data_IF_602788860013
#
_entry.id   IF_602788860013
#
_cell.length_a   1.000
_cell.length_b   1.000
_cell.length_c   1.000
_cell.angle_alpha   90.00
_cell.angle_beta   90.00
_cell.angle_gamma   90.00
#
_symmetry.space_group_name_H-M   'P 1'
#
loop_
_entity.id
_entity.type
_entity.pdbx_description
1 polymer ?
#
# COMPACT_ATOMS: atom_id res chain seq x y z
N UNK A 1 -25.01 21.30 -10.78
CA UNK A 1 -24.94 21.20 -9.00
C UNK A 1 -23.59 21.77 -8.57
N UNK A 2 -24.17 23.57 -8.37
CA UNK A 2 -23.07 24.27 -7.94
C UNK A 2 -22.34 24.14 -6.45
N UNK A 3 -23.43 23.46 -5.76
CA UNK A 3 -23.12 22.59 -4.52
C UNK A 3 -22.13 21.49 -4.41
N UNK A 4 -21.73 20.87 -5.70
CA UNK A 4 -20.48 19.69 -5.37
C UNK A 4 -19.38 20.48 -5.53
N UNK A 5 -18.42 19.86 -4.65
CA UNK A 5 -16.90 20.06 -4.34
C UNK A 5 -16.00 19.87 -3.99
N UNK A 6 -16.64 17.98 -3.57
CA UNK A 6 -16.02 16.90 -3.30
C UNK A 6 -15.75 15.95 -4.81
N UNK A 7 -15.01 15.84 -5.39
CA UNK A 7 -15.02 14.77 -6.57
C UNK A 7 -13.99 13.65 -6.22
N UNK A 8 -14.62 12.44 -6.08
CA UNK A 8 -13.73 11.03 -5.49
C UNK A 8 -13.86 9.97 -6.40
N UNK A 9 -13.32 8.88 -6.31
CA UNK A 9 -13.28 7.50 -7.16
C UNK A 9 -14.02 6.68 -6.24
N UNK A 10 -14.18 5.74 -6.33
CA UNK A 10 -14.02 4.18 -6.21
C UNK A 10 -13.52 3.26 -6.86
N UNK A 11 -12.34 3.03 -7.04
CA UNK A 11 -11.36 2.36 -7.87
C UNK A 11 -11.17 1.30 -7.91
N UNK A 12 -10.92 0.33 -8.29
CA UNK A 12 -10.20 -1.45 -8.37
C UNK A 12 -8.91 -1.16 -8.56
N UNK A 13 -8.21 -2.09 -7.54
CA UNK A 13 -6.43 -2.39 -7.69
C UNK A 13 -6.32 -3.61 -8.26
N UNK A 14 -6.03 -3.62 -10.14
CA UNK A 14 -5.85 -4.75 -10.79
C UNK A 14 -4.41 -5.28 -10.66
N UNK A 15 -4.42 -5.91 -9.78
CA UNK A 15 -2.54 -6.74 -10.09
C UNK A 15 -1.82 -6.42 -8.46
N UNK A 16 -2.66 -6.23 -7.46
CA UNK A 16 -2.27 -6.25 -6.20
C UNK A 16 -2.27 -7.50 -5.81
N UNK A 17 -3.09 -8.68 -6.13
CA UNK A 17 -2.76 -9.75 -5.76
C UNK A 17 -2.01 -10.70 -5.90
N UNK A 18 -1.50 -10.16 -7.21
CA UNK A 18 -0.21 -11.11 -7.75
C UNK A 18 1.10 -10.10 -7.39
N UNK A 19 1.22 -8.74 -7.37
CA UNK A 19 2.28 -8.05 -6.75
C UNK A 19 2.43 -8.80 -4.88
N UNK A 20 1.27 -9.14 -4.41
CA UNK A 20 1.74 -9.33 -2.86
C UNK A 20 2.11 -11.06 -2.99
N UNK A 21 1.64 -11.91 -4.14
CA UNK A 21 1.83 -13.20 -4.07
C UNK A 21 3.62 -13.23 -4.57
N UNK A 22 4.42 -12.01 -5.47
CA UNK A 22 5.80 -11.84 -6.00
C UNK A 22 6.62 -11.44 -4.29
N UNK A 23 5.97 -10.68 -3.48
CA UNK A 23 6.42 -10.33 -1.89
C UNK A 23 6.50 -11.17 -0.92
N UNK A 24 5.75 -12.14 -0.81
CA UNK A 24 5.57 -13.53 -0.38
C UNK A 24 6.54 -13.81 0.34
N UNK A 25 8.03 -14.03 -0.44
CA UNK A 25 8.93 -14.67 0.11
C UNK A 25 10.16 -13.98 0.62
N UNK A 26 9.84 -12.32 1.06
CA UNK A 26 10.53 -10.88 1.10
C UNK A 26 10.05 -10.70 2.39
N UNK A 27 8.58 -10.19 2.04
CA UNK A 27 7.66 -9.84 3.32
C UNK A 27 7.10 -10.45 4.02
N UNK A 28 7.31 -11.14 5.13
CA UNK A 28 6.40 -11.85 6.31
C UNK A 28 5.34 -12.03 6.00
N UNK A 29 4.62 -10.58 6.19
CA UNK A 29 3.42 -9.92 6.75
C UNK A 29 2.62 -10.28 5.37
N UNK A 30 3.13 -10.25 4.07
CA UNK A 30 2.31 -10.69 2.55
C UNK A 30 2.58 -12.05 2.55
N UNK A 31 2.68 -13.29 2.84
CA UNK A 31 3.35 -14.26 3.63
C UNK A 31 1.99 -14.87 4.36
N UNK A 32 2.04 -14.03 5.49
CA UNK A 32 1.04 -14.44 6.53
C UNK A 32 -0.61 -13.77 5.70
N UNK A 33 -1.04 -12.90 4.71
CA UNK A 33 -1.90 -12.92 4.21
C UNK A 33 -2.36 -13.48 3.33
N UNK A 34 -1.57 -14.19 2.40
CA UNK A 34 -1.71 -15.40 1.52
C UNK A 34 -2.13 -16.26 2.21
N UNK A 35 -1.39 -16.93 3.17
CA UNK A 35 -2.26 -18.03 3.92
C UNK A 35 -3.58 -17.65 4.83
N UNK A 36 -3.87 -16.66 5.23
CA UNK A 36 -5.30 -16.23 5.59
C UNK A 36 -6.01 -16.01 4.69
N UNK A 37 -5.99 -15.85 3.69
CA UNK A 37 -6.82 -15.53 2.06
C UNK A 37 -6.87 -17.15 1.68
N UNK A 38 -6.19 -18.02 1.77
CA UNK A 38 -6.09 -19.32 0.96
C UNK A 38 -7.64 -19.98 0.89
N UNK A 39 -8.17 -19.97 2.58
CA UNK A 39 -9.03 -20.62 2.74
C UNK A 39 -10.57 -19.90 1.83
N UNK A 40 -11.37 -20.78 0.97
CA UNK A 40 -12.82 -19.97 0.74
C UNK A 40 -13.37 -19.82 1.82
N UNK A 41 -14.01 -18.32 1.21
CA UNK A 41 -15.03 -18.03 2.06
C UNK A 41 -14.35 -16.83 3.65
N UNK A 42 -12.81 -16.58 3.75
CA UNK A 42 -12.33 -16.01 4.76
C UNK A 42 -12.60 -14.73 5.04
N UNK A 43 -13.28 -14.13 4.12
CA UNK A 43 -13.73 -12.78 4.01
C UNK A 43 -15.23 -12.75 4.79
N UNK A 44 -15.95 -13.66 4.94
CA UNK A 44 -17.39 -14.10 5.64
C UNK A 44 -16.76 -14.07 7.60
N UNK A 45 -15.51 -15.19 7.45
CA UNK A 45 -15.21 -14.85 8.73
C UNK A 45 -14.87 -13.38 9.58
N UNK A 46 -15.46 -12.37 10.60
CA UNK A 46 -14.81 -11.20 11.15
C UNK A 46 -13.40 -11.25 11.41
N UNK A 47 -13.56 -12.23 12.36
CA UNK A 47 -11.81 -12.25 13.17
C UNK A 47 -10.76 -12.81 11.75
N UNK A 48 -11.03 -13.47 11.41
CA UNK A 48 -9.58 -13.91 9.65
C UNK A 48 -10.19 -12.71 9.15
N UNK A 49 -10.90 -12.14 8.36
CA UNK A 49 -10.94 -10.41 8.13
C UNK A 49 -10.12 -9.39 8.60
N UNK A 50 -10.43 -9.13 9.83
CA UNK A 50 -10.03 -8.03 10.75
C UNK A 50 -8.20 -8.39 10.72
N UNK A 51 -7.79 -10.09 10.91
CA UNK A 51 -6.27 -9.64 10.58
C UNK A 51 -5.97 -10.01 9.53
N UNK A 52 -6.43 -9.93 8.61
CA UNK A 52 -5.82 -10.17 6.80
C UNK A 52 -5.93 -8.64 6.95
N UNK A 53 -7.37 -7.30 7.59
CA UNK A 53 -7.09 -6.57 7.15
C UNK A 53 -6.19 -5.31 7.45
N UNK A 54 -5.61 -5.73 9.04
CA UNK A 54 -4.44 -5.55 9.34
C UNK A 54 -2.93 -5.53 8.95
N UNK A 55 -2.71 -7.08 8.38
CA UNK A 55 -1.53 -7.25 7.48
C UNK A 55 -1.68 -6.42 6.05
N UNK A 56 -2.85 -6.26 5.51
CA UNK A 56 -3.05 -5.70 4.41
C UNK A 56 -2.97 -4.34 3.98
N UNK A 57 -3.56 -3.46 4.73
CA UNK A 57 -3.29 -1.82 5.26
C UNK A 57 -1.54 -1.99 5.00
N UNK A 58 -0.99 -2.10 5.42
CA UNK A 58 0.60 -1.42 4.97
C UNK A 58 1.33 -1.71 3.84
N UNK A 59 1.00 -3.22 3.39
CA UNK A 59 0.83 -3.52 2.15
C UNK A 59 0.40 -2.73 0.81
N UNK A 60 -0.73 -2.73 0.94
CA UNK A 60 -1.32 -1.50 0.04
C UNK A 60 -0.94 -0.37 0.07
N UNK A 61 -0.23 0.30 1.02
CA UNK A 61 0.40 1.65 0.90
C UNK A 61 1.66 1.98 0.26
N UNK A 62 2.37 0.28 0.91
CA UNK A 62 3.97 -0.25 -0.17
C UNK A 62 3.80 -0.39 -1.89
N UNK A 63 2.50 -0.78 -2.24
CA UNK A 63 2.13 -1.04 -3.31
C UNK A 63 2.05 0.25 -3.80
N UNK A 64 1.79 1.11 -3.40
CA UNK A 64 0.76 2.30 -4.09
C UNK A 64 1.83 3.38 -4.38
N UNK A 65 2.71 3.48 -2.67
CA UNK A 65 3.79 4.74 -2.82
C UNK A 65 5.05 4.39 -3.46
N UNK A 66 5.68 2.79 -3.05
CA UNK A 66 6.47 1.81 -3.71
C UNK A 66 7.09 1.40 -4.30
N UNK A 67 6.46 0.27 -4.83
CA UNK A 67 6.44 -0.62 -5.49
C UNK A 67 6.10 0.07 -7.60
N UNK A 68 7.25 -0.14 -8.26
CA UNK A 68 7.10 0.37 -9.00
C UNK A 68 7.76 -0.84 -10.36
N UNK A 69 6.79 -0.43 -11.78
CA UNK A 69 7.56 -1.42 -12.75
C UNK A 69 9.26 -1.93 -12.71
N UNK A 70 9.45 -2.60 -13.90
CA UNK A 70 11.08 -2.35 -14.18
C UNK A 70 11.33 -1.72 -15.09
N UNK A 71 10.36 -1.00 -15.75
CA UNK A 71 10.51 0.30 -15.82
C UNK A 71 10.48 2.02 -14.99
N UNK A 72 10.51 1.55 -14.01
CA UNK A 72 10.54 2.45 -12.95
C UNK A 72 9.27 3.20 -12.52
N UNK A 73 7.80 3.01 -13.10
CA UNK A 73 6.64 3.37 -13.21
C UNK A 73 5.90 3.14 -12.22
N UNK A 74 5.03 3.80 -11.73
CA UNK A 74 3.97 3.49 -10.44
C UNK A 74 3.22 1.76 -11.03
N UNK A 75 3.33 1.22 -10.24
CA UNK A 75 2.83 -0.06 -10.77
C UNK A 75 1.53 -0.86 -11.11
N UNK A 76 0.35 0.04 -10.21
CA UNK A 76 -0.78 -0.25 -10.55
C UNK A 76 -1.02 0.44 -11.32
N UNK A 77 -2.24 -0.02 -13.18
CA UNK A 77 -2.21 0.82 -13.81
C UNK A 77 -3.51 1.84 -13.71
N UNK A 78 -3.87 1.10 -12.82
CA UNK A 78 -5.20 2.15 -12.37
C UNK A 78 -4.91 3.77 -11.29
N UNK A 79 -4.09 3.31 -10.56
CA UNK A 79 -3.39 4.55 -10.39
C UNK A 79 -2.60 5.83 -11.19
N UNK A 80 -1.95 4.46 -11.97
CA UNK A 80 -0.94 5.83 -13.18
C UNK A 80 -2.21 6.28 -14.07
N UNK A 81 -3.20 5.67 -13.90
CA UNK A 81 -4.68 6.63 -14.48
C UNK A 81 -5.14 7.63 -14.18
N UNK A 82 -5.54 7.53 -12.70
CA UNK A 82 -5.60 8.53 -12.14
C UNK A 82 -4.35 9.71 -11.78
N UNK A 83 -3.70 9.06 -11.63
CA UNK A 83 -2.73 10.11 -10.68
C UNK A 83 -2.12 10.88 -12.16
N UNK A 84 -1.84 10.43 -13.35
CA UNK A 84 -1.57 10.92 -14.53
C UNK A 84 -3.01 12.24 -14.95
N UNK A 85 -4.28 12.04 -14.72
CA UNK A 85 -5.23 12.62 -14.12
C UNK A 85 -5.12 14.10 -13.23
N UNK A 86 -3.70 14.01 -12.48
CA UNK A 86 -3.56 15.17 -11.14
C UNK A 86 -4.75 14.41 -9.91
N UNK A 87 -5.07 13.08 -10.28
CA UNK A 87 -5.59 12.93 -8.85
C UNK A 87 -4.99 12.72 -7.80
N UNK A 88 -5.25 12.67 -6.21
CA UNK A 88 -4.72 12.15 -5.52
C UNK A 88 -4.72 10.77 -4.60
N UNK A 89 -4.27 9.69 -4.18
CA UNK A 89 -4.62 8.59 -4.10
C UNK A 89 -5.01 9.11 -2.08
N UNK A 90 -6.42 8.83 -2.30
CA UNK A 90 -6.86 10.33 -0.89
C UNK A 90 -7.15 8.84 0.33
N UNK A 91 -7.89 7.56 -0.32
CA UNK A 91 -7.92 6.40 0.81
C UNK A 91 -7.72 5.45 0.61
N UNK A 92 -7.34 4.26 1.29
CA UNK A 92 -7.12 2.78 0.66
C UNK A 92 -8.59 1.97 1.99
N UNK A 93 -9.74 1.55 0.77
CA UNK A 93 -10.60 1.42 1.44
C UNK A 93 -10.57 -0.20 1.39
N UNK A 94 -10.11 -1.06 2.24
CA UNK A 94 -10.34 -2.73 2.92
C UNK A 94 -11.62 -3.02 2.46
N UNK A 95 -11.87 -4.26 1.93
CA UNK A 95 -12.99 -5.19 1.51
C UNK A 95 -13.95 -4.28 1.41
N UNK A 96 -13.57 -3.05 -0.05
CA UNK A 96 -14.74 -2.19 -0.61
C UNK A 96 -15.65 -3.28 -1.43
N UNK A 97 -14.85 -4.32 -2.04
CA UNK A 97 -15.57 -4.87 -3.23
C UNK A 97 -15.19 -6.44 -2.72
N UNK A 98 -16.45 -7.20 -2.38
CA UNK A 98 -15.75 -8.65 -2.00
C UNK A 98 -16.54 -9.91 -2.68
N UNK A 99 -16.92 -9.29 -4.13
CA UNK A 99 -17.31 -9.78 -5.59
C UNK A 99 -15.79 -10.70 -5.72
N UNK A 100 -16.25 -12.13 -6.12
CA UNK A 100 -15.51 -13.25 -6.78
C UNK A 100 -14.35 -12.99 -7.65
N UNK A 101 -14.72 -11.79 -8.15
CA UNK A 101 -13.79 -10.51 -9.66
C UNK A 101 -12.57 -9.92 -8.44
N UNK A 102 -12.75 -8.81 -7.51
CA UNK A 102 -12.54 -8.58 -6.97
C UNK A 102 -11.72 -8.83 -5.49
N UNK A 103 -11.84 -9.87 -5.32
CA UNK A 103 -10.94 -10.77 -4.36
C UNK A 103 -9.71 -11.54 -4.77
N UNK A 104 -10.20 -11.86 -5.98
CA UNK A 104 -8.79 -12.11 -7.25
C UNK A 104 -8.30 -11.39 -7.33
N UNK A 105 -8.28 -10.33 -7.82
CA UNK A 105 -7.66 -9.54 -7.90
C UNK A 105 -6.50 -8.57 -6.72
N UNK A 106 -7.45 -8.37 -5.60
CA UNK A 106 -7.01 -7.36 -4.85
C UNK A 106 -7.28 -8.17 -3.57
N UNK A 107 -7.94 -9.16 -3.29
CA UNK A 107 -8.20 -9.49 -1.69
C UNK A 107 -9.24 -8.69 -1.27
N UNK A 108 -9.88 -7.98 -2.00
CA UNK A 108 -11.06 -6.93 -1.92
C UNK A 108 -10.86 -5.26 -1.72
N UNK A 109 -9.53 -5.24 -1.61
CA UNK A 109 -9.00 -3.97 -1.82
C UNK A 109 -9.72 -3.00 -2.98
N UNK A 110 -10.44 -1.63 -2.28
CA UNK A 110 -10.35 -0.74 -3.39
C UNK A 110 -9.67 0.58 -2.76
N UNK A 111 -9.59 1.44 -3.46
CA UNK A 111 -8.81 3.01 -3.28
C UNK A 111 -10.10 4.16 -3.33
N UNK A 112 -10.01 5.20 -3.04
CA UNK A 112 -10.63 6.62 -3.44
C UNK A 112 -9.16 7.10 -4.28
N UNK A 113 -9.65 7.84 -5.36
CA UNK A 113 -8.85 9.26 -5.61
C UNK A 113 -9.89 10.25 -5.95
N UNK A 114 -9.06 11.19 -5.35
CA UNK A 114 -9.15 13.09 -5.09
C UNK A 114 -9.24 13.58 -5.81
N UNK A 115 -10.19 14.27 -6.95
CA UNK A 115 -9.80 15.48 -7.65
C UNK A 115 -9.98 16.68 -6.83
N UNK A 116 -9.23 17.65 -6.18
CA UNK A 116 -9.15 18.79 -6.02
C UNK A 116 -8.39 20.00 -6.93
N UNK A 117 -9.55 20.55 -7.51
CA UNK A 117 -9.61 21.27 -8.91
C UNK A 117 -8.20 21.92 -8.51
N UNK A 118 -7.51 22.86 -7.73
CA UNK A 118 -6.80 23.52 -7.48
C UNK A 118 -5.16 22.79 -7.20
N UNK A 119 -5.68 21.37 -7.19
CA UNK A 119 -4.14 21.01 -7.19
C UNK A 119 -3.91 19.95 -8.75
N UNK A 120 -4.67 19.88 -9.33
CA UNK A 120 -4.38 18.64 -10.43
C UNK A 120 -3.85 19.30 -11.46
N UNK A 121 -3.23 20.36 -11.99
CA UNK A 121 -2.16 20.71 -12.26
C UNK A 121 -0.67 20.44 -12.32
N UNK A 122 -0.59 20.49 -10.88
CA UNK A 122 0.44 20.17 -9.92
C UNK A 122 0.95 18.78 -9.93
N UNK A 123 -0.15 18.18 -9.83
CA UNK A 123 -0.12 16.81 -9.04
C UNK A 123 0.16 16.37 -10.19
N UNK A 124 -0.68 16.52 -11.69
CA UNK A 124 -0.10 15.63 -12.90
C UNK A 124 1.28 16.30 -13.32
N UNK A 125 1.87 17.45 -13.39
CA UNK A 125 3.12 17.89 -13.63
C UNK A 125 4.17 17.02 -12.67
N UNK A 126 3.71 17.26 -11.64
CA UNK A 126 4.75 16.05 -10.66
C UNK A 126 4.96 14.75 -10.57
N UNK A 127 3.37 13.93 -11.30
CA UNK A 127 3.55 12.71 -11.99
C UNK A 127 4.21 12.70 -13.08
N UNK A 128 3.74 12.91 -14.14
CA UNK A 128 4.51 13.54 -15.35
C UNK A 128 6.09 13.35 -15.47
N UNK A 129 6.57 13.95 -14.66
CA UNK A 129 8.20 14.71 -14.88
C UNK A 129 8.65 13.60 -14.32
N UNK A 130 8.45 12.95 -12.87
CA UNK A 130 9.12 12.49 -11.82
C UNK A 130 8.43 10.97 -11.42
N UNK A 131 7.14 10.45 -11.82
CA UNK A 131 6.30 9.72 -11.36
C UNK A 131 6.00 9.96 -10.00
N UNK A 132 6.29 11.12 -9.32
CA UNK A 132 5.62 11.15 -8.06
C UNK A 132 4.07 10.93 -7.19
N UNK A 133 3.99 10.37 -6.54
CA UNK A 133 2.88 9.71 -5.91
C UNK A 133 2.23 10.67 -5.63
N UNK A 134 1.35 11.71 -5.68
CA UNK A 134 -0.21 12.50 -4.91
C UNK A 134 -0.72 11.58 -3.72
N UNK A 135 -0.37 11.84 -2.51
CA UNK A 135 -1.18 10.71 -1.44
C UNK A 135 -1.43 11.16 -0.34
N UNK A 136 -2.74 11.15 0.08
CA UNK A 136 -2.94 11.70 1.72
C UNK A 136 -2.27 11.61 2.56
N UNK A 137 -2.00 12.55 3.55
CA UNK A 137 -0.94 12.41 4.45
C UNK A 137 -1.39 10.95 5.46
N UNK A 138 -2.65 10.54 5.63
CA UNK A 138 -3.25 9.14 6.38
C UNK A 138 -2.39 7.81 5.30
N UNK A 139 -2.48 8.10 4.22
CA UNK A 139 -1.92 7.14 3.23
C UNK A 139 -0.40 6.60 3.66
N UNK A 140 0.02 7.96 3.61
CA UNK A 140 1.67 8.16 3.98
C UNK A 140 1.98 7.52 4.73
N UNK A 141 0.99 7.64 6.28
CA UNK A 141 1.67 6.95 7.17
C UNK A 141 1.06 5.77 7.34
N UNK A 142 0.67 4.76 7.01
CA UNK A 142 0.78 3.63 6.71
C UNK A 142 1.74 3.02 6.33
N UNK A 143 2.47 3.27 5.41
CA UNK A 143 4.02 2.58 4.98
C UNK A 143 4.19 2.67 6.00
N UNK A 144 5.48 1.07 6.63
CA UNK A 144 6.15 1.05 7.70
C UNK A 144 7.43 1.10 7.39
N UNK A 145 7.47 2.05 8.61
CA UNK A 145 9.11 3.05 8.80
C UNK A 145 10.15 1.88 8.82
N UNK A 146 11.31 1.55 7.58
CA UNK A 146 12.65 1.03 8.02
C UNK A 146 12.65 0.25 9.19
N UNK A 147 13.37 -0.51 9.53
CA UNK A 147 13.26 -0.88 10.43
C UNK A 147 15.00 -0.62 11.07
N UNK A 148 15.23 -0.16 12.07
CA UNK A 148 15.89 0.73 13.01
C UNK A 148 17.14 -0.49 13.08
N UNK A 149 18.57 -0.39 11.86
CA UNK A 149 19.21 -1.39 12.17
C UNK A 149 19.61 -1.59 13.62
N UNK A 150 19.63 -2.77 14.18
CA UNK A 150 20.10 -2.89 15.58
C UNK A 150 21.18 -2.36 15.96
N UNK A 151 21.51 -1.27 17.11
CA UNK A 151 22.93 -1.10 17.41
C UNK A 151 23.63 -2.08 17.59
N UNK A 152 24.97 -1.74 16.95
CA UNK A 152 26.00 -3.03 17.55
C UNK A 152 26.16 -3.43 18.74
N UNK A 153 26.05 -4.55 19.19
CA UNK A 153 26.32 -5.23 20.73
C UNK A 153 27.74 -4.33 21.10
N UNK A 154 27.66 -3.69 22.00
CA UNK A 154 28.24 -2.83 23.00
C UNK A 154 29.80 -3.95 23.01
N UNK A 155 30.64 -2.67 22.63
CA UNK A 155 31.95 -3.88 22.76
C UNK A 155 32.36 -4.74 24.12
N UNK A 156 32.37 -5.60 24.57
CA UNK A 156 32.85 -6.20 26.03
C UNK A 156 33.66 -5.64 26.51
N UNK A 157 33.43 -5.26 28.00
CA UNK A 157 34.58 -4.31 28.77
C UNK A 157 35.69 -5.37 28.68
N UNK A 158 36.86 -5.26 28.32
CA UNK A 158 37.71 -5.24 28.57
C UNK A 158 38.03 -5.60 30.30
N UNK A 159 38.39 -7.11 30.75
CA UNK A 159 38.63 -7.41 32.02
C UNK A 159 39.58 -7.06 32.49
N UNK A 160 39.80 -6.50 33.58
CA UNK A 160 41.05 -6.20 34.04
C UNK A 160 42.02 -6.79 34.30
N UNK A 161 43.31 -6.88 33.42
CA UNK A 161 44.72 -7.92 33.68
C UNK A 161 44.91 -7.64 35.15
N UNK A 162 44.59 -9.11 35.85
CA UNK A 162 44.99 -9.53 37.05
C UNK A 162 46.84 -9.79 36.93
N UNK A 163 47.22 -8.36 37.16
CA UNK A 163 48.65 -8.64 37.96
C UNK A 163 49.26 -9.14 38.53
N UNK A 164 50.20 -9.99 38.87
CA UNK A 164 50.94 -10.78 39.79
C UNK A 164 52.04 -10.25 40.18
#
# INVERSE_FOLDING_TARGET
LPGLTDFVTLSPVPGFARWLAEQAETIPSAAEVLDLVANQGWHADAAVRDRVGQALLPLAAQYFLEARTASGKVIDPVARFHLGNGARLERIDLFGDLSPRALRQAHGLMVNYRYKLDDIEKNHELFAARNDVAAAPAVRRLVPKPARPAAPPLPALAQPRRDA
#
